data_IF_955036427765
#
_entry.id   IF_955036427765
#
_cell.length_a   1.000
_cell.length_b   1.000
_cell.length_c   1.000
_cell.angle_alpha   90.00
_cell.angle_beta   90.00
_cell.angle_gamma   90.00
#
_symmetry.space_group_name_H-M   'P 1'
#
loop_
_entity.id
_entity.type
_entity.pdbx_description
1 polymer ?
#
# COMPACT_ATOMS: atom_id res chain seq x y z
N UNK A 1 -10.13 8.81 -5.37
CA UNK A 1 -10.40 7.61 -6.48
C UNK A 1 -11.78 7.31 -6.62
N UNK A 2 -11.76 8.36 -8.22
CA UNK A 2 -13.62 8.02 -8.57
C UNK A 2 -13.34 7.18 -9.83
N UNK A 3 -13.97 5.81 -9.23
CA UNK A 3 -13.63 4.66 -10.12
C UNK A 3 -13.17 3.98 -9.56
N UNK A 4 -12.95 3.29 -9.07
CA UNK A 4 -12.46 2.07 -8.19
C UNK A 4 -13.17 1.36 -7.41
N UNK A 5 -13.11 -0.07 -7.70
CA UNK A 5 -14.20 -0.93 -6.71
C UNK A 5 -14.28 -0.55 -5.48
N UNK A 6 -14.90 -0.67 -4.40
CA UNK A 6 -14.79 -0.18 -2.85
C UNK A 6 -13.85 -0.95 -2.25
N UNK A 7 -13.80 -2.08 -2.54
CA UNK A 7 -12.91 -3.05 -2.72
C UNK A 7 -11.76 -2.59 -2.25
N UNK A 8 -11.09 -2.22 -3.36
CA UNK A 8 -9.76 -1.69 -3.82
C UNK A 8 -9.67 -0.41 -2.77
N UNK A 9 -10.33 0.75 -2.90
CA UNK A 9 -10.38 1.98 -2.03
C UNK A 9 -10.14 1.32 -0.55
N UNK A 10 -11.09 0.01 0.15
CA UNK A 10 -10.56 -0.84 1.78
C UNK A 10 -9.13 -0.77 2.19
N UNK A 11 -8.84 -1.71 0.80
CA UNK A 11 -7.03 -2.28 0.27
C UNK A 11 -5.98 -1.04 0.53
N UNK A 12 -6.72 -0.18 0.00
CA UNK A 12 -5.60 0.88 0.00
C UNK A 12 -5.61 1.78 1.18
N UNK A 13 -6.97 2.50 1.71
CA UNK A 13 -7.07 2.39 3.08
C UNK A 13 -6.47 1.53 4.37
N UNK A 14 -6.03 0.43 4.02
CA UNK A 14 -6.06 -0.96 5.12
C UNK A 14 -4.31 -0.97 5.04
N UNK A 15 -3.40 -0.28 3.87
CA UNK A 15 -2.28 -0.28 3.67
C UNK A 15 -1.59 0.99 4.39
N UNK A 16 -2.51 1.93 4.63
CA UNK A 16 -2.55 3.40 5.46
C UNK A 16 -2.32 4.28 4.69
N UNK A 17 -2.43 4.05 3.02
CA UNK A 17 -2.78 5.29 2.13
C UNK A 17 -3.89 6.29 2.44
N UNK A 18 -4.06 7.14 2.39
CA UNK A 18 -5.00 8.43 2.91
C UNK A 18 -5.25 9.10 1.38
N UNK A 19 -4.16 10.24 0.96
CA UNK A 19 -4.14 10.71 -0.09
C UNK A 19 -3.36 10.20 -0.97
N UNK A 20 -3.66 11.06 -2.51
CA UNK A 20 -2.76 10.49 -3.24
C UNK A 20 -1.52 11.17 -3.19
N UNK A 21 0.07 10.35 -3.78
CA UNK A 21 1.54 10.38 -3.02
C UNK A 21 1.58 10.23 -1.76
N UNK A 22 0.54 9.73 -1.09
CA UNK A 22 1.08 9.81 0.57
C UNK A 22 2.01 8.28 0.52
N UNK A 23 2.69 7.90 1.72
CA UNK A 23 3.59 6.51 1.48
C UNK A 23 3.76 5.92 2.32
N UNK A 24 4.00 5.29 3.00
CA UNK A 24 4.20 4.43 3.90
C UNK A 24 5.27 2.88 4.05
N UNK A 25 5.80 2.83 4.90
CA UNK A 25 6.91 2.06 5.19
C UNK A 25 6.01 0.86 5.76
N UNK A 26 6.21 -0.74 5.25
CA UNK A 26 5.35 -2.11 5.56
C UNK A 26 5.97 -2.82 5.86
N UNK A 27 6.22 -4.36 6.51
CA UNK A 27 6.95 -5.08 6.73
C UNK A 27 6.61 -5.53 5.30
N UNK A 28 7.25 -6.38 4.91
CA UNK A 28 7.25 -7.20 3.78
C UNK A 28 6.58 -8.83 4.67
N UNK A 29 5.30 -8.73 4.98
CA UNK A 29 4.93 -10.42 5.32
C UNK A 29 3.69 -10.57 3.81
N UNK A 30 3.59 -11.73 3.87
CA UNK A 30 2.57 -12.61 2.85
C UNK A 30 1.45 -11.74 2.58
N UNK A 31 0.29 -11.41 3.77
CA UNK A 31 -0.54 -10.65 3.56
C UNK A 31 -0.66 -9.33 3.33
N UNK A 32 0.26 -8.56 3.60
CA UNK A 32 1.02 -6.73 2.88
C UNK A 32 1.18 -7.27 1.57
N UNK A 33 2.00 -8.28 1.20
CA UNK A 33 2.28 -8.67 -0.30
C UNK A 33 0.69 -8.66 -0.80
N UNK A 34 0.14 -9.96 -0.74
CA UNK A 34 -0.50 -9.92 -0.93
C UNK A 34 -1.86 -9.00 -1.59
N UNK A 35 -2.09 -7.77 -0.37
CA UNK A 35 -3.01 -6.70 -0.46
C UNK A 35 -2.43 -5.40 -1.56
N UNK A 36 -0.85 -5.68 -1.77
CA UNK A 36 -0.58 -5.01 -2.59
C UNK A 36 -0.33 -5.51 -3.74
N UNK A 37 -0.30 -7.04 -4.04
CA UNK A 37 -0.74 -7.57 -5.30
C UNK A 37 -2.15 -7.43 -6.14
N UNK A 38 -3.41 -7.27 -5.07
CA UNK A 38 -4.55 -6.80 -5.95
C UNK A 38 -5.04 -5.68 -6.09
N UNK A 39 -4.04 -4.68 -5.72
CA UNK A 39 -3.88 -2.97 -5.98
C UNK A 39 -2.68 -2.93 -6.56
N UNK A 40 -2.27 -3.44 -7.29
CA UNK A 40 -0.53 -3.38 -7.83
C UNK A 40 -0.72 -2.26 -9.27
N UNK A 41 -2.04 -2.22 -9.59
CA UNK A 41 -2.37 -0.66 -10.38
C UNK A 41 -2.72 0.67 -10.32
N UNK A 42 -2.26 0.53 -8.89
CA UNK A 42 -2.68 1.82 -7.89
C UNK A 42 -1.96 2.38 -7.28
N UNK A 43 -0.68 1.56 -6.65
CA UNK A 43 0.48 1.96 -6.07
C UNK A 43 1.77 1.92 -6.97
N UNK A 44 3.08 2.33 -6.27
CA UNK A 44 4.14 2.24 -6.50
C UNK A 44 4.61 1.53 -5.78
N UNK A 45 5.77 0.41 -5.23
CA UNK A 45 6.19 -0.28 -4.32
C UNK A 45 8.12 -0.02 -4.84
N UNK A 46 8.69 -0.07 -3.46
CA UNK A 46 10.09 0.04 -3.51
C UNK A 46 10.20 -0.95 -2.56
N UNK A 47 11.47 -1.53 -2.86
CA UNK A 47 11.88 -2.31 -1.37
C UNK A 47 13.16 -1.13 -0.46
N UNK A 48 12.57 -1.15 0.49
CA UNK A 48 13.36 0.27 1.21
C UNK A 48 14.23 -0.50 2.72
N UNK A 49 15.27 -0.51 2.50
CA UNK A 49 16.60 -0.75 3.77
C UNK A 49 15.44 0.31 4.62
N UNK A 50 15.45 -0.55 5.64
CA UNK A 50 14.41 -0.48 7.33
C UNK A 50 14.72 1.19 7.54
N UNK A 51 14.38 1.99 8.18
CA UNK A 51 15.38 3.18 8.60
C UNK A 51 15.71 2.61 9.95
N UNK A 52 16.73 2.30 10.40
CA UNK A 52 17.38 2.33 11.42
C UNK A 52 16.49 3.58 12.31
N UNK A 53 15.38 2.91 13.04
CA UNK A 53 14.81 3.66 13.85
C UNK A 53 15.50 3.72 15.37
N UNK A 54 16.19 5.38 15.21
CA UNK A 54 16.48 6.25 16.40
C UNK A 54 15.49 6.46 17.34
#
# INVERSE_FOLDING_TARGET
MIGAKERHKRTVRALGLRRLGDEVVKKADPAILGMVRAVAHLVEVEEVEAPEAE
#
